data_IF_059754923359
#
_entry.id   IF_059754923359
#
_cell.length_a   1.000
_cell.length_b   1.000
_cell.length_c   1.000
_cell.angle_alpha   90.00
_cell.angle_beta   90.00
_cell.angle_gamma   90.00
#
_symmetry.space_group_name_H-M   'P 1'
#
loop_
_entity.id
_entity.type
_entity.pdbx_description
1 polymer ?
#
# COMPACT_ATOMS: atom_id res chain seq x y z
N UNK A 1 0.67 -23.53 8.20
CA UNK A 1 0.31 -23.30 6.59
C UNK A 1 1.38 -22.93 5.85
N UNK A 2 1.42 -23.59 4.63
CA UNK A 2 1.97 -23.13 3.52
C UNK A 2 1.43 -22.26 2.27
N UNK A 3 2.20 -20.99 2.55
CA UNK A 3 1.97 -20.14 2.22
C UNK A 3 1.69 -20.40 0.27
N UNK A 4 0.25 -20.48 -0.66
CA UNK A 4 0.23 -20.37 -1.79
C UNK A 4 1.70 -19.88 -2.67
N UNK A 5 1.61 -20.31 -3.93
CA UNK A 5 1.92 -19.83 -5.35
C UNK A 5 1.25 -18.64 -5.18
N UNK A 6 0.11 -18.56 -5.24
CA UNK A 6 -0.94 -17.19 -5.74
C UNK A 6 -0.22 -16.15 -4.19
N UNK A 7 -0.46 -16.10 -3.16
CA UNK A 7 0.00 -14.97 -2.02
C UNK A 7 1.63 -14.78 -2.65
N UNK A 8 2.73 -15.90 -2.68
CA UNK A 8 4.01 -15.56 -3.02
C UNK A 8 3.82 -14.79 -4.54
N UNK A 9 3.45 -14.74 -5.60
CA UNK A 9 3.55 -14.11 -6.68
C UNK A 9 2.77 -12.66 -6.58
N UNK A 10 1.52 -12.83 -5.56
CA UNK A 10 0.85 -11.04 -5.52
C UNK A 10 2.08 -10.31 -4.74
N UNK A 11 2.54 -10.89 -3.65
CA UNK A 11 3.60 -10.44 -3.10
C UNK A 11 5.07 -9.66 -3.77
N UNK A 12 5.52 -10.60 -4.30
CA UNK A 12 6.38 -10.37 -4.67
C UNK A 12 5.94 -9.26 -6.41
N UNK A 13 5.07 -9.32 -6.59
CA UNK A 13 4.51 -8.14 -7.76
C UNK A 13 4.70 -6.73 -7.03
N UNK A 14 4.57 -7.14 -5.63
CA UNK A 14 4.37 -5.72 -4.88
C UNK A 14 5.26 -5.39 -4.22
N UNK A 15 6.57 -6.53 -4.21
CA UNK A 15 7.72 -5.98 -3.78
C UNK A 15 8.69 -4.87 -4.90
N UNK A 16 8.46 -3.50 -4.52
CA UNK A 16 9.63 -2.98 -5.13
C UNK A 16 9.48 -1.41 -5.04
N UNK A 17 10.39 -0.64 -5.64
CA UNK A 17 10.22 0.61 -5.68
C UNK A 17 9.48 0.80 -6.51
N UNK A 18 8.98 2.12 -6.97
CA UNK A 18 7.75 2.40 -7.84
C UNK A 18 7.66 4.00 -8.04
N UNK A 19 7.43 4.22 -9.27
CA UNK A 19 7.35 5.76 -9.96
C UNK A 19 6.01 6.20 -11.02
N UNK A 20 5.69 6.84 -10.74
CA UNK A 20 4.52 7.57 -11.55
C UNK A 20 5.49 8.62 -12.95
N UNK A 21 6.48 8.61 -12.87
CA UNK A 21 6.92 9.51 -13.55
C UNK A 21 6.29 9.61 -14.66
N UNK A 22 6.30 8.87 -16.16
CA UNK A 22 5.84 9.10 -16.79
C UNK A 22 4.22 9.48 -17.11
N UNK A 23 3.45 8.96 -16.22
CA UNK A 23 2.19 9.35 -16.11
C UNK A 23 2.17 10.85 -16.16
N UNK A 24 2.59 11.23 -14.51
CA UNK A 24 2.93 12.95 -13.92
C UNK A 24 3.64 13.49 -15.33
N UNK A 25 4.32 13.29 -15.98
CA UNK A 25 4.79 13.84 -17.35
C UNK A 25 3.59 14.67 -18.50
N UNK A 26 2.67 13.34 -18.78
CA UNK A 26 1.99 13.23 -19.50
C UNK A 26 0.81 14.41 -19.25
N UNK A 27 0.50 13.81 -17.87
CA UNK A 27 -0.41 14.51 -17.23
C UNK A 27 -0.50 15.22 -15.73
N UNK A 28 0.16 16.27 -16.03
CA UNK A 28 1.23 16.85 -14.98
C UNK A 28 -0.37 17.71 -14.15
N UNK A 29 -1.25 18.13 -14.69
CA UNK A 29 -1.86 19.24 -14.01
C UNK A 29 -3.09 18.05 -13.26
N UNK A 30 -3.25 16.66 -13.85
CA UNK A 30 -4.02 15.98 -12.70
C UNK A 30 -3.26 14.58 -11.40
N UNK A 31 -1.93 14.64 -12.32
CA UNK A 31 -1.26 13.50 -11.54
C UNK A 31 0.45 14.05 -10.97
N UNK A 32 0.22 14.30 -9.62
CA UNK A 32 1.77 14.90 -9.16
C UNK A 32 2.85 13.57 -9.61
N UNK A 33 3.88 13.94 -9.47
CA UNK A 33 5.29 12.96 -9.34
C UNK A 33 5.74 12.51 -8.47
N UNK A 34 5.15 10.97 -7.81
CA UNK A 34 5.03 10.23 -6.50
C UNK A 34 6.35 9.28 -6.95
N UNK A 35 7.08 8.66 -5.62
CA UNK A 35 7.82 7.59 -5.77
C UNK A 35 6.90 6.49 -4.65
N UNK A 36 7.43 5.49 -4.33
CA UNK A 36 6.45 4.77 -3.91
C UNK A 36 7.54 3.38 -3.14
N UNK A 37 7.96 3.36 -2.41
CA UNK A 37 8.08 2.07 -1.86
C UNK A 37 7.59 0.99 -1.18
N UNK A 38 7.64 0.11 -1.58
CA UNK A 38 6.40 -1.29 -1.06
C UNK A 38 7.62 -2.40 -0.88
N UNK A 39 8.06 -2.06 0.16
CA UNK A 39 9.05 -3.43 1.08
C UNK A 39 8.87 -4.30 2.09
N UNK A 40 9.32 -5.37 1.50
CA UNK A 40 8.58 -6.67 2.92
C UNK A 40 9.34 -5.97 4.23
N UNK A 41 8.39 -7.09 5.30
CA UNK A 41 8.92 -6.62 6.48
C UNK A 41 9.20 -7.97 7.03
N UNK A 42 9.75 -8.06 8.41
CA UNK A 42 10.33 -9.65 9.09
C UNK A 42 8.58 -9.90 8.97
N UNK A 43 8.81 -11.51 8.81
CA UNK A 43 7.49 -12.35 8.72
C UNK A 43 6.76 -12.53 10.54
N UNK A 44 7.95 -12.51 11.44
CA UNK A 44 7.29 -12.33 12.63
C UNK A 44 6.68 -11.08 13.44
N UNK A 45 6.67 -10.01 12.70
CA UNK A 45 6.05 -8.83 12.86
C UNK A 45 4.50 -9.67 13.69
N UNK A 46 3.68 -10.16 12.06
CA UNK A 46 2.80 -10.25 12.26
C UNK A 46 2.03 -11.99 11.45
N UNK A 47 3.29 -12.79 12.05
CA UNK A 47 3.03 -13.67 11.57
C UNK A 47 2.73 -14.22 9.96
N UNK A 48 2.61 -13.38 9.28
CA UNK A 48 2.61 -12.88 7.47
C UNK A 48 3.28 -12.23 7.07
N UNK A 49 3.29 -12.59 5.87
CA UNK A 49 3.93 -11.68 4.77
C UNK A 49 3.37 -10.23 4.94
N UNK A 50 3.81 -9.47 4.93
CA UNK A 50 3.80 -7.99 5.36
C UNK A 50 4.59 -7.49 4.25
N UNK A 51 4.03 -6.12 4.16
CA UNK A 51 4.69 -4.85 3.25
C UNK A 51 4.95 -3.42 4.14
N UNK A 52 5.76 -3.21 3.97
CA UNK A 52 5.78 -1.13 4.60
C UNK A 52 5.64 -0.39 3.22
N UNK A 53 4.64 0.02 3.05
CA UNK A 53 4.54 1.14 2.06
C UNK A 53 4.77 2.01 2.59
N UNK A 54 5.36 3.27 1.72
CA UNK A 54 5.91 5.13 2.16
C UNK A 54 5.42 5.62 0.30
N UNK A 55 4.96 6.43 0.61
CA UNK A 55 5.00 7.33 -0.43
C UNK A 55 5.66 9.00 -0.30
N UNK A 56 6.44 9.32 -1.39
CA UNK A 56 6.56 10.83 -1.69
C UNK A 56 6.68 10.92 -2.51
N UNK A 57 6.80 12.36 -2.61
CA UNK A 57 6.92 13.48 -3.94
C UNK A 57 8.09 13.24 -4.24
N UNK A 58 8.69 13.03 -5.90
CA UNK A 58 9.60 12.77 -6.00
C UNK A 58 10.94 13.97 -6.08
N UNK A 59 10.31 15.11 -6.35
CA UNK A 59 11.68 16.21 -5.79
C UNK A 59 11.49 16.53 -3.94
N UNK A 60 10.80 15.84 -3.36
CA UNK A 60 11.13 15.88 -1.84
C UNK A 60 11.29 14.67 -0.86
N UNK A 61 12.04 13.63 -1.70
CA UNK A 61 11.90 12.23 -1.18
C UNK A 61 12.41 12.32 0.25
N UNK A 62 13.02 13.21 1.11
CA UNK A 62 13.14 12.99 2.64
C UNK A 62 11.76 13.55 3.58
N UNK A 63 10.18 13.51 2.73
CA UNK A 63 9.43 14.40 3.73
C UNK A 63 8.20 13.38 2.70
N UNK A 64 8.44 11.94 3.25
CA UNK A 64 7.25 11.30 2.95
C UNK A 64 6.22 11.77 3.35
N UNK A 65 4.82 11.17 2.40
CA UNK A 65 3.13 11.84 3.86
C UNK A 65 2.25 10.51 3.62
N UNK A 66 3.15 9.84 3.31
CA UNK A 66 1.91 8.69 3.75
C UNK A 66 2.90 7.13 4.12
N UNK A 67 2.38 5.97 5.33
CA UNK A 67 3.06 5.00 5.57
C UNK A 67 2.01 4.13 5.77
N UNK A 68 1.99 3.28 5.62
CA UNK A 68 1.24 1.82 5.63
C UNK A 68 1.61 0.73 6.00
N UNK A 69 1.72 -0.02 6.82
CA UNK A 69 2.00 -1.61 6.70
C UNK A 69 0.49 -2.63 6.13
N UNK A 70 0.84 -3.20 4.83
CA UNK A 70 -0.17 -4.07 4.10
C UNK A 70 0.11 -5.52 4.88
N UNK A 71 -1.05 -6.28 5.67
CA UNK A 71 -0.51 -7.64 5.62
C UNK A 71 -1.17 -8.35 4.91
N UNK A 72 -0.65 -9.30 4.03
CA UNK A 72 -1.60 -10.42 2.95
C UNK A 72 -1.97 -11.74 4.39
N UNK A 73 -3.06 -11.45 4.19
CA UNK A 73 -3.84 -12.84 4.79
C UNK A 73 -4.79 -13.78 4.05
N UNK A 74 -4.16 -15.12 3.99
CA UNK A 74 -4.96 -16.40 3.35
C UNK A 74 -5.50 -17.11 3.88
N UNK A 75 -6.85 -17.36 3.78
CA UNK A 75 -7.51 -18.14 4.87
C UNK A 75 -8.90 -18.98 3.28
N UNK A 76 -8.89 -19.90 3.10
CA UNK A 76 -9.85 -20.84 2.45
C UNK A 76 -9.20 -20.78 0.99
N UNK A 77 -8.18 -20.56 0.61
CA UNK A 77 -7.94 -19.51 -0.78
C UNK A 77 -8.27 -19.08 -1.33
N UNK A 78 -8.50 -17.72 -0.34
CA UNK A 78 -8.84 -16.52 -0.71
C UNK A 78 -7.45 -15.44 0.11
N UNK A 79 -7.32 -14.69 -0.42
CA UNK A 79 -6.10 -13.68 -0.15
C UNK A 79 -7.05 -12.56 -0.13
N UNK A 80 -6.73 -11.82 1.62
CA UNK A 80 -7.41 -10.29 1.86
C UNK A 80 -5.69 -9.54 2.02
N UNK A 81 -5.84 -8.48 2.01
CA UNK A 81 -5.22 -7.41 2.79
C UNK A 81 -5.57 -6.55 3.75
N UNK A 82 -5.09 -6.33 5.01
CA UNK A 82 -5.33 -5.77 6.15
C UNK A 82 -4.45 -4.50 6.24
N UNK A 83 -4.82 -3.27 6.26
CA UNK A 83 -3.99 -2.06 6.43
C UNK A 83 -3.48 -1.87 7.93
N UNK A 84 -2.38 -1.34 7.94
CA UNK A 84 -2.04 -0.86 9.56
C UNK A 84 -1.48 0.13 9.63
N UNK A 85 -1.59 0.65 10.37
CA UNK A 85 -0.79 2.19 10.45
C UNK A 85 0.05 2.00 12.14
N UNK A 86 1.02 3.05 11.72
CA UNK A 86 1.96 3.19 12.97
C UNK A 86 1.43 4.44 13.97
N UNK A 87 2.03 3.82 15.22
CA UNK A 87 1.51 4.73 15.99
C UNK A 87 1.87 5.95 16.58
N UNK A 88 3.65 5.78 16.31
CA UNK A 88 4.52 7.23 15.64
C UNK A 88 4.89 6.89 14.15
N UNK A 89 4.25 8.11 13.54
CA UNK A 89 4.81 7.86 12.23
C UNK A 89 5.64 8.73 11.61
N UNK A 90 5.81 9.40 12.70
CA UNK A 90 7.91 10.28 12.59
C UNK A 90 8.38 9.15 12.78
N UNK A 91 8.50 8.35 13.72
CA UNK A 91 9.61 7.65 13.80
C UNK A 91 10.21 6.82 12.76
N UNK A 92 9.20 6.64 11.89
CA UNK A 92 9.28 5.50 10.48
C UNK A 92 9.90 6.22 9.41
N UNK A 93 9.44 7.76 9.43
CA UNK A 93 9.90 8.49 8.21
C UNK A 93 11.07 8.23 7.34
N UNK A 94 11.11 7.74 6.29
CA UNK A 94 12.25 7.43 5.12
C UNK A 94 12.34 6.27 5.35
N UNK A 95 11.89 5.30 6.08
CA UNK A 95 12.46 3.84 5.95
C UNK A 95 12.35 2.82 5.29
N UNK A 96 11.18 3.79 4.43
CA UNK A 96 11.06 2.61 2.89
C UNK A 96 12.28 2.93 2.09
N UNK A 97 13.65 3.71 2.75
CA UNK A 97 14.95 3.82 1.99
C UNK A 97 15.61 2.96 2.63
N UNK A 98 15.59 2.06 3.47
CA UNK A 98 16.52 1.97 4.69
C UNK A 98 15.66 0.58 5.59
N UNK A 99 17.01 -0.28 4.77
CA UNK A 99 15.98 -1.67 5.39
C UNK A 99 16.44 -2.16 6.77
N UNK A 100 17.37 -1.66 7.14
CA UNK A 100 18.11 -1.88 8.66
C UNK A 100 17.16 -1.59 9.67
N UNK A 101 16.45 -0.41 8.88
CA UNK A 101 15.41 0.13 9.90
C UNK A 101 13.70 -0.50 9.83
N UNK A 102 13.93 -1.34 8.61
CA UNK A 102 12.43 -1.92 8.57
C UNK A 102 12.67 -3.32 9.60
N UNK A 103 14.02 -3.71 9.19
CA UNK A 103 14.07 -5.41 10.31
C UNK A 103 13.83 -4.86 12.02
N UNK A 104 13.93 -3.61 12.08
CA UNK A 104 13.70 -3.10 13.37
C UNK A 104 11.97 -3.04 13.96
N UNK A 105 10.98 -3.36 12.77
CA UNK A 105 9.40 -2.59 13.39
C UNK A 105 9.48 -3.92 14.24
N UNK A 106 8.39 -3.65 15.02
CA UNK A 106 7.90 -4.70 15.88
C UNK A 106 6.24 -4.42 16.08
N UNK A 107 5.36 -5.36 16.07
CA UNK A 107 4.00 -5.52 16.54
C UNK A 107 3.92 -4.30 17.30
N UNK A 108 4.38 -3.54 18.64
CA UNK A 108 3.94 -2.82 19.11
C UNK A 108 4.09 -1.50 18.44
N UNK A 109 4.67 -1.44 17.44
CA UNK A 109 5.08 -0.01 16.70
C UNK A 109 3.79 0.18 15.63
N UNK A 110 3.01 -0.70 15.54
CA UNK A 110 1.71 -0.76 14.50
C UNK A 110 0.77 -0.84 15.21
N UNK A 111 -0.93 -0.40 14.49
CA UNK A 111 -1.89 -0.22 15.11
C UNK A 111 -2.81 -0.89 13.89
N UNK A 112 -3.78 -1.94 14.26
CA UNK A 112 -4.61 -2.13 12.74
C UNK A 112 -5.61 -1.42 12.54
N UNK A 113 -5.74 -0.76 11.35
CA UNK A 113 -6.79 0.47 10.72
C UNK A 113 -8.21 -0.26 10.58
N UNK A 114 -9.30 -0.14 11.73
CA UNK A 114 -10.38 -0.58 11.25
C UNK A 114 -11.34 -0.35 9.75
N UNK A 115 -11.85 -1.08 9.14
CA UNK A 115 -12.54 -1.08 8.35
C UNK A 115 -11.66 -1.19 6.77
N UNK A 116 -10.29 -1.01 7.11
CA UNK A 116 -9.59 -0.51 6.12
C UNK A 116 -8.90 -2.53 5.46
N UNK A 117 -9.46 -3.20 5.17
CA UNK A 117 -9.39 -4.19 4.23
C UNK A 117 -9.63 -4.49 2.62
N UNK A 118 -8.85 -4.84 2.00
CA UNK A 118 -8.96 -5.15 0.69
C UNK A 118 -9.24 -6.52 0.23
N UNK A 119 -10.30 -7.31 -0.73
CA UNK A 119 -10.61 -8.50 -1.02
C UNK A 119 -9.28 -8.40 -2.44
N UNK A 120 -8.98 -9.56 -2.46
CA UNK A 120 -8.12 -10.08 -3.34
C UNK A 120 -8.62 -10.58 -4.54
N UNK A 121 -9.02 -10.82 -5.81
CA UNK A 121 -9.41 -11.40 -7.30
C UNK A 121 -8.00 -11.41 -8.24
N UNK A 122 -7.97 -11.96 -9.16
CA UNK A 122 -7.42 -12.12 -10.05
C UNK A 122 -7.97 -12.67 -11.21
N UNK A 123 -7.85 -11.48 -12.69
CA UNK A 123 -8.47 -11.15 -13.64
C UNK A 123 -7.41 -10.39 -14.63
N UNK A 124 -7.13 -11.27 -15.76
CA UNK A 124 -6.92 -10.42 -17.03
C UNK A 124 -5.14 -10.31 -17.03
N UNK A 125 -4.53 -11.16 -15.93
CA UNK A 125 -3.57 -11.17 -16.00
C UNK A 125 -2.77 -10.23 -14.69
N UNK A 126 -4.01 -9.67 -13.96
CA UNK A 126 -3.86 -8.79 -12.51
C UNK A 126 -4.34 -9.35 -11.37
N UNK A 127 -3.97 -9.13 -10.25
CA UNK A 127 -4.15 -9.30 -8.89
C UNK A 127 -5.00 -7.42 -8.62
N UNK A 128 -6.15 -7.25 -8.49
CA UNK A 128 -7.19 -6.78 -8.06
C UNK A 128 -7.35 -7.13 -6.63
N UNK A 129 -7.29 -5.72 -5.87
CA UNK A 129 -7.57 -5.90 -4.18
C UNK A 129 -8.18 -4.49 -4.37
N UNK A 130 -9.68 -4.62 -4.15
CA UNK A 130 -10.59 -3.83 -3.50
C UNK A 130 -11.52 -3.99 -1.89
N UNK A 131 -11.73 -3.14 -1.57
CA UNK A 131 -12.30 -3.04 -0.55
C UNK A 131 -13.96 -3.08 -0.59
N UNK A 132 -14.56 -4.53 0.54
CA UNK A 132 -16.03 -5.27 0.24
C UNK A 132 -16.75 -3.73 0.31
N UNK A 133 -17.97 -4.13 0.00
CA UNK A 133 -19.30 -3.32 -0.45
C UNK A 133 -19.58 -2.54 0.85
N UNK A 134 -19.61 -3.10 1.94
CA UNK A 134 -20.13 -2.14 3.21
C UNK A 134 -19.10 -1.89 3.92
N UNK A 135 -17.66 -1.96 3.58
CA UNK A 135 -16.52 -1.40 4.26
C UNK A 135 -16.25 0.29 4.27
N UNK A 136 -16.23 0.64 5.75
CA UNK A 136 -15.94 1.52 5.33
C UNK A 136 -14.41 2.02 6.44
N UNK A 137 -13.39 2.54 5.67
CA UNK A 137 -12.22 2.12 6.01
C UNK A 137 -12.11 3.85 6.35
N UNK A 138 -12.07 4.18 7.88
CA UNK A 138 -11.90 5.63 8.68
C UNK A 138 -10.67 5.28 9.94
N UNK A 139 -10.11 6.65 9.68
CA UNK A 139 -8.58 6.96 10.62
C UNK A 139 -9.14 8.12 11.02
N UNK A 140 -8.32 8.61 12.15
CA UNK A 140 -8.05 9.79 12.63
C UNK A 140 -6.87 10.43 12.01
N UNK A 141 -6.69 11.61 11.65
CA UNK A 141 -5.81 12.37 11.44
C UNK A 141 -5.71 14.06 11.36
N UNK A 142 -5.17 14.44 11.82
CA UNK A 142 -5.35 15.92 12.43
C UNK A 142 -6.42 16.65 13.20
N UNK A 143 -7.00 15.72 13.93
CA UNK A 143 -7.84 15.51 14.45
C UNK A 143 -9.57 15.71 14.26
N UNK A 144 -9.41 15.36 12.60
CA UNK A 144 -10.38 15.02 11.41
C UNK A 144 -10.87 13.41 11.64
N UNK A 145 -11.59 13.05 11.72
CA UNK A 145 -12.51 11.98 11.03
C UNK A 145 -11.78 12.15 9.22
N UNK A 146 -11.13 10.73 8.79
CA UNK A 146 -11.63 11.11 7.56
C UNK A 146 -11.51 9.92 6.97
N UNK A 147 -12.47 9.23 6.30
CA UNK A 147 -12.80 7.87 5.00
C UNK A 147 -12.35 7.95 3.80
N UNK A 148 -11.70 6.83 3.36
CA UNK A 148 -10.70 6.71 2.28
C UNK A 148 -11.72 5.48 1.62
N UNK A 149 -11.55 5.38 0.19
CA UNK A 149 -11.74 4.68 -0.23
C UNK A 149 -10.28 3.74 -0.68
N UNK A 150 -10.14 2.78 -0.46
CA UNK A 150 -8.68 2.23 -0.77
C UNK A 150 -9.21 0.54 -1.96
N UNK A 151 -7.57 0.48 -3.05
CA UNK A 151 -7.81 -0.48 -3.82
C UNK A 151 -6.44 -0.42 -4.73
N UNK A 152 -6.15 -1.23 -5.35
CA UNK A 152 -4.92 -1.43 -6.23
C UNK A 152 -5.46 -2.40 -6.73
N UNK A 153 -4.33 -2.62 -8.52
CA UNK A 153 -4.05 -3.28 -8.99
C UNK A 153 -2.68 -3.35 -8.93
N UNK A 154 -2.59 -4.55 -9.57
CA UNK A 154 -0.48 -5.47 -9.88
C UNK A 154 -0.54 -6.01 -10.70
N UNK A 155 0.22 -6.08 -11.38
CA UNK A 155 0.93 -7.01 -12.50
C UNK A 155 2.25 -7.20 -12.28
N UNK A 156 3.75 -7.92 -13.28
CA UNK A 156 4.97 -8.37 -12.32
C UNK A 156 5.53 -6.63 -12.35
N UNK A 157 5.30 -5.83 -13.45
CA UNK A 157 5.80 -4.50 -13.65
C UNK A 157 5.82 -3.24 -13.32
N UNK A 158 3.93 -3.10 -13.10
CA UNK A 158 3.29 -2.08 -12.73
C UNK A 158 2.58 -2.32 -11.43
N UNK A 159 2.43 -1.18 -11.11
CA UNK A 159 1.34 -0.90 -10.16
C UNK A 159 0.50 0.10 -10.28
N UNK A 160 -1.20 -0.10 -10.03
CA UNK A 160 -2.35 0.98 -9.91
C UNK A 160 -2.71 1.12 -8.43
N UNK A 161 -3.06 2.46 -8.18
CA UNK A 161 -3.22 2.89 -6.91
C UNK A 161 -4.61 3.80 -7.43
N UNK A 162 -5.63 3.03 -6.97
CA UNK A 162 -6.98 3.52 -6.70
C UNK A 162 -7.33 4.32 -5.17
N UNK A 163 -6.33 4.94 -4.55
CA UNK A 163 -6.71 4.78 -3.30
C UNK A 163 -7.10 6.78 -3.37
N UNK A 164 -8.36 7.08 -2.55
CA UNK A 164 -8.58 8.28 -2.22
C UNK A 164 -9.54 8.54 -1.35
N UNK A 165 -9.28 9.61 -0.77
CA UNK A 165 -10.33 10.43 0.29
C UNK A 165 -11.36 10.99 -0.24
N UNK A 166 -12.52 10.37 1.07
CA UNK A 166 -13.91 10.62 0.49
C UNK A 166 -14.97 11.10 1.59
N UNK A 167 -15.57 12.00 1.12
CA UNK A 167 -16.58 12.49 2.11
C UNK A 167 -17.67 11.40 2.52
N UNK A 168 -17.89 11.37 3.64
CA UNK A 168 -18.45 10.18 4.19
C UNK A 168 -19.50 9.96 4.05
N UNK A 169 -20.43 11.05 3.98
CA UNK A 169 -22.35 10.80 3.65
C UNK A 169 -22.32 10.72 2.25
N UNK A 170 -21.27 11.21 1.06
CA UNK A 170 -21.76 11.39 -0.13
C UNK A 170 -21.15 10.33 -1.06
N UNK A 171 -19.64 10.19 -0.16
CA UNK A 171 -18.44 9.05 -0.64
C UNK A 171 -17.54 9.82 -2.17
N UNK A 172 -17.87 11.35 -2.23
CA UNK A 172 -17.36 11.89 -3.23
C UNK A 172 -15.83 12.24 -3.06
N UNK A 173 -15.08 11.88 -4.12
CA UNK A 173 -13.88 11.42 -3.87
C UNK A 173 -13.22 13.33 -3.34
N UNK A 174 -12.30 13.43 -2.16
CA UNK A 174 -11.87 15.20 -2.30
C UNK A 174 -10.20 14.94 -2.86
N UNK A 175 -9.63 14.48 -2.74
CA UNK A 175 -8.44 14.00 -2.49
C UNK A 175 -7.85 12.49 -3.32
N UNK A 176 -6.24 12.37 -3.84
CA UNK A 176 -6.03 11.35 -4.18
C UNK A 176 -6.80 10.81 -5.82
N UNK A 177 -6.77 9.56 -5.85
CA UNK A 177 -7.04 9.04 -7.28
C UNK A 177 -8.48 9.67 -7.70
N UNK A 178 -8.78 10.77 -8.24
CA UNK A 178 -10.03 10.87 -8.08
C UNK A 178 -10.49 11.28 -9.69
N UNK A 179 -9.59 11.59 -11.03
CA UNK A 179 -9.54 11.15 -12.34
C UNK A 179 -9.00 9.71 -12.86
N UNK A 180 -8.12 8.95 -12.64
CA UNK A 180 -8.10 7.98 -13.14
C UNK A 180 -6.66 7.45 -11.59
N UNK A 181 -6.73 6.03 -11.66
CA UNK A 181 -5.40 5.07 -10.86
C UNK A 181 -4.36 6.10 -11.08
N UNK A 182 -3.43 6.18 -9.93
CA UNK A 182 -2.08 6.39 -10.31
C UNK A 182 -1.65 5.48 -11.12
N UNK A 183 -0.71 5.35 -12.29
CA UNK A 183 -0.38 4.34 -12.67
C UNK A 183 1.36 4.56 -12.18
N UNK A 184 2.08 3.36 -11.49
CA UNK A 184 3.53 3.39 -11.34
C UNK A 184 4.19 1.90 -11.59
N UNK A 185 5.35 2.56 -12.57
CA UNK A 185 6.23 1.37 -12.95
C UNK A 185 7.02 0.95 -11.84
N UNK A 186 7.53 -0.04 -11.72
CA UNK A 186 8.51 -0.61 -11.22
C UNK A 186 9.99 -0.55 -11.62
N UNK A 187 11.00 0.11 -10.46
CA UNK A 187 11.97 0.88 -10.68
C UNK A 187 13.10 0.01 -10.49
N UNK A 188 12.74 -0.58 -9.04
CA UNK A 188 13.95 -1.62 -8.51
C UNK A 188 12.73 -2.24 -7.75
N UNK A 189 13.27 -3.86 -7.86
CA UNK A 189 12.93 -4.77 -7.68
C UNK A 189 13.37 -5.23 -6.30
N UNK A 190 12.38 -5.92 -5.00
CA UNK A 190 12.61 -6.61 -3.59
C UNK A 190 12.21 -7.68 -3.17
N UNK A 191 11.51 -8.28 -4.64
CA UNK A 191 11.45 -9.46 -3.92
C UNK A 191 12.01 -10.67 -3.35
N UNK A 192 13.63 -10.40 -3.10
CA UNK A 192 14.17 -10.70 -2.73
C UNK A 192 14.52 -11.33 -1.07
N UNK A 193 13.81 -9.98 -0.36
CA UNK A 193 13.59 -9.63 1.13
C UNK A 193 12.12 -9.92 1.68
N UNK A 194 11.60 -10.97 0.88
CA UNK A 194 10.22 -11.52 0.84
C UNK A 194 10.81 -12.47 2.14
N UNK A 195 10.31 -12.87 3.54
CA UNK A 195 10.22 -13.73 4.52
C UNK A 195 8.84 -14.74 4.78
N UNK A 196 9.62 -15.89 4.86
CA UNK A 196 8.31 -16.76 5.14
C UNK A 196 8.82 -17.68 6.39
#
# INVERSE_FOLDING_TARGET
MSTSNQLLTLTSWMAGEFSNREQSLDQPVWFVNLVWWQRPIPFNVLGSIAIFAEQANALILDRPYRQRILQFVENDGKIQVKYWGFKDPSAWSGAGRDRDRLNQITINDIEPLAGCLLDVSFANGRYKAEMPKDAKCCFQYLNESRQVILGFEVSADEFWSGDRGVEPDTGTAIWGAIMDFYKFSKIQDFTHEITK
#
